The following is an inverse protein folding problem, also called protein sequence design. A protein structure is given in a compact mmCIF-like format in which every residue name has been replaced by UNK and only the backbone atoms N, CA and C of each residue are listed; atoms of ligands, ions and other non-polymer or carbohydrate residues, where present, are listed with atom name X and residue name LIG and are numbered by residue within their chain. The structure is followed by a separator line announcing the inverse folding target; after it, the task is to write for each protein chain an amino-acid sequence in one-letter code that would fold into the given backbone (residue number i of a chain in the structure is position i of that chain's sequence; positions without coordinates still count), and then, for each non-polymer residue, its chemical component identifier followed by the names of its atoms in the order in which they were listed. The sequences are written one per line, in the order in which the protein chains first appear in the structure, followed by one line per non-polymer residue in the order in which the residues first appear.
data_IF_610368059774
#
_entry.id   IF_610368059774
#
_cell.length_a   1.000
_cell.length_b   1.000
_cell.length_c   1.000
_cell.angle_alpha   90.00
_cell.angle_beta   90.00
_cell.angle_gamma   90.00
#
_symmetry.space_group_name_H-M   'P 1'
#
loop_
_entity.id
_entity.type
_entity.pdbx_description
1 polymer ?
#
# COMPACT_ATOMS: atom_id res chain seq x y z
N UNK A 1 3.98 15.77 -15.87
CA UNK A 1 3.08 16.41 -15.90
C UNK A 1 2.26 15.96 -17.17
N UNK A 2 3.42 15.38 -18.16
CA UNK A 2 2.89 14.44 -19.60
C UNK A 2 1.36 13.03 -18.84
N UNK A 3 2.00 12.66 -17.96
CA UNK A 3 1.20 11.38 -17.87
C UNK A 3 0.17 11.55 -17.80
N UNK A 4 -0.95 12.04 -16.70
CA UNK A 4 -2.29 12.68 -16.59
C UNK A 4 -2.60 13.15 -17.80
N UNK A 5 -2.24 13.40 -18.74
CA UNK A 5 -2.35 14.55 -19.92
C UNK A 5 -2.54 13.26 -21.06
N UNK A 6 -2.01 12.64 -21.31
CA UNK A 6 -1.58 11.10 -21.93
C UNK A 6 -2.88 10.16 -21.76
N UNK A 7 -2.83 10.49 -20.25
CA UNK A 7 -4.11 9.48 -19.46
C UNK A 7 -5.33 9.89 -20.04
N UNK A 8 -5.42 11.14 -19.91
CA UNK A 8 -6.73 11.89 -20.55
C UNK A 8 -7.38 11.79 -22.13
N UNK A 9 -6.34 11.84 -22.66
CA UNK A 9 -6.14 11.45 -24.34
C UNK A 9 -6.30 10.42 -24.83
N UNK A 10 -5.59 9.34 -23.83
CA UNK A 10 -6.11 7.59 -23.75
C UNK A 10 -7.78 7.27 -23.45
N UNK A 11 -8.21 7.70 -22.36
CA UNK A 11 -9.32 7.15 -21.61
C UNK A 11 -10.56 7.99 -22.48
N UNK A 12 -10.07 9.39 -23.10
CA UNK A 12 -11.51 9.74 -24.22
C UNK A 12 -11.57 9.14 -25.35
N UNK A 13 -10.10 8.45 -25.99
CA UNK A 13 -10.16 7.75 -27.23
C UNK A 13 -10.83 6.24 -27.23
N UNK A 14 -10.64 5.70 -25.75
CA UNK A 14 -10.78 4.02 -25.76
C UNK A 14 -10.99 3.89 -24.75
N UNK A 15 -11.75 4.76 -23.31
CA UNK A 15 -12.32 4.64 -22.31
C UNK A 15 -13.19 3.22 -22.05
N UNK A 16 -13.85 2.60 -21.45
CA UNK A 16 -14.42 1.97 -21.16
C UNK A 16 -14.69 2.01 -19.73
N UNK A 17 -16.86 1.94 -19.12
CA UNK A 17 -16.72 1.86 -17.74
C UNK A 17 -15.87 0.99 -17.00
N UNK A 18 -15.66 1.57 -16.02
CA UNK A 18 -14.63 0.73 -15.27
C UNK A 18 -15.87 0.26 -14.39
N UNK A 19 -15.92 -1.01 -14.64
CA UNK A 19 -16.38 -1.82 -13.23
C UNK A 19 -15.94 -2.25 -12.26
N UNK A 20 -16.65 -1.70 -10.85
CA UNK A 20 -15.95 -2.07 -9.79
C UNK A 20 -16.44 -3.44 -9.32
N UNK A 21 -15.59 -4.12 -8.66
CA UNK A 21 -15.69 -4.98 -7.66
C UNK A 21 -14.60 -5.42 -7.03
N UNK A 22 -15.49 -6.04 -6.11
CA UNK A 22 -14.72 -6.57 -4.43
C UNK A 22 -13.53 -7.41 -4.72
N UNK A 23 -12.27 -7.68 -4.13
CA UNK A 23 -11.68 -6.06 -3.30
C UNK A 23 -11.11 -5.49 -4.27
N UNK A 24 -10.73 -5.61 -5.27
CA UNK A 24 -9.58 -4.93 -5.98
C UNK A 24 -9.85 -3.67 -6.39
N UNK A 25 -11.23 -3.04 -6.84
CA UNK A 25 -11.03 -1.64 -7.13
C UNK A 25 -12.31 -0.90 -7.05
N UNK A 26 -13.19 -1.29 -5.99
CA UNK A 26 -14.04 -1.05 -5.24
C UNK A 26 -14.69 -1.59 -4.21
N UNK A 27 -15.55 -1.15 -3.29
CA UNK A 27 -16.24 -1.62 -2.10
C UNK A 27 -17.46 -2.35 -2.60
N UNK A 28 -17.81 -2.04 -3.29
CA UNK A 28 -19.77 -2.43 -3.92
C UNK A 28 -19.44 -3.10 -5.28
N UNK A 29 -20.03 -3.85 -5.84
CA UNK A 29 -20.46 -3.44 -7.81
C UNK A 29 -20.77 -2.51 -8.37
N UNK A 30 -20.31 -2.42 -9.08
CA UNK A 30 -21.07 -0.79 -9.49
C UNK A 30 -19.86 -0.62 -11.27
N UNK A 31 -20.75 0.62 -11.91
CA UNK A 31 -19.87 1.23 -13.37
C UNK A 31 -19.33 2.66 -12.65
N UNK A 32 -18.52 2.56 -13.37
CA UNK A 32 -17.66 4.12 -13.14
C UNK A 32 -17.38 4.34 -14.40
N UNK A 33 -18.30 6.04 -14.83
CA UNK A 33 -18.09 6.46 -16.46
C UNK A 33 -16.42 6.90 -16.50
N UNK A 34 -16.05 6.63 -17.72
CA UNK A 34 -14.83 6.86 -18.37
C UNK A 34 -14.52 8.94 -17.90
N UNK A 35 -15.10 9.32 -17.62
CA UNK A 35 -15.25 10.83 -17.35
C UNK A 35 -15.21 11.50 -16.49
N UNK A 36 -16.05 10.41 -15.28
CA UNK A 36 -15.47 10.90 -13.81
C UNK A 36 -14.21 10.35 -13.81
N UNK A 37 -13.40 9.64 -14.03
CA UNK A 37 -12.02 9.24 -14.26
C UNK A 37 -11.29 10.21 -14.83
N UNK A 38 -11.79 10.95 -15.97
CA UNK A 38 -11.20 12.24 -16.35
C UNK A 38 -11.10 13.60 -15.39
N UNK A 39 -12.43 13.84 -14.95
CA UNK A 39 -12.52 14.68 -14.19
C UNK A 39 -11.56 14.79 -12.78
N UNK A 40 -11.30 13.54 -12.41
CA UNK A 40 -10.76 13.26 -11.71
C UNK A 40 -9.13 13.89 -11.40
N UNK A 41 -8.46 13.11 -12.97
CA UNK A 41 -7.42 13.33 -14.14
C UNK A 41 -7.25 15.27 -14.09
N UNK A 42 -8.25 15.74 -14.35
CA UNK A 42 -8.12 17.25 -14.70
C UNK A 42 -8.21 18.18 -13.25
N UNK A 43 -8.64 17.22 -11.93
CA UNK A 43 -8.36 18.19 -10.94
C UNK A 43 -6.84 17.79 -10.25
N UNK A 44 -6.27 16.73 -10.67
CA UNK A 44 -5.27 16.42 -10.19
C UNK A 44 -4.43 17.09 -11.13
N UNK A 45 -4.50 17.20 -12.56
CA UNK A 45 -3.49 18.06 -12.61
C UNK A 45 -3.43 19.73 -12.17
N UNK A 46 -4.62 20.26 -11.80
CA UNK A 46 -4.37 21.56 -11.21
C UNK A 46 -3.59 21.50 -9.86
N UNK A 47 -3.73 20.42 -8.82
CA UNK A 47 -2.89 20.49 -7.65
C UNK A 47 -1.06 20.01 -8.12
N UNK A 48 -0.75 19.45 -9.43
CA UNK A 48 0.41 18.65 -9.85
C UNK A 48 1.49 19.51 -8.97
N UNK A 49 0.66 21.37 -9.91
CA UNK A 49 2.23 22.29 -9.96
C UNK A 49 2.10 22.66 -8.69
N UNK A 50 1.72 22.36 -7.23
CA UNK A 50 1.66 22.78 -6.31
C UNK A 50 2.47 21.37 -5.24
N UNK A 51 2.97 20.41 -5.31
CA UNK A 51 2.83 19.32 -4.92
C UNK A 51 4.53 19.32 -4.21
N UNK A 52 5.22 19.44 -5.10
CA UNK A 52 6.69 19.98 -5.51
C UNK A 52 7.43 21.13 -5.04
N UNK A 53 8.11 21.78 -4.29
CA UNK A 53 8.88 22.81 -4.08
C UNK A 53 8.77 23.76 -5.62
N UNK A 54 8.68 24.71 -5.09
CA UNK A 54 8.82 25.85 -6.58
C UNK A 54 10.31 25.91 -6.99
N UNK A 55 10.91 25.97 -5.93
CA UNK A 55 12.50 26.02 -6.67
C UNK A 55 12.76 24.73 -6.96
N UNK A 56 13.49 24.80 -8.56
CA UNK A 56 13.89 23.71 -9.06
C UNK A 56 15.16 22.87 -8.55
N UNK A 57 15.93 23.73 -7.48
CA UNK A 57 17.09 23.30 -7.09
C UNK A 57 16.99 22.78 -5.96
N UNK A 58 15.77 22.80 -5.51
CA UNK A 58 15.29 22.53 -4.40
C UNK A 58 15.60 20.89 -3.83
N UNK A 59 16.90 20.24 -3.44
CA UNK A 59 16.93 18.70 -2.94
C UNK A 59 16.25 17.50 -2.74
N UNK A 60 15.12 17.96 -2.21
CA UNK A 60 13.38 17.28 -2.33
C UNK A 60 13.19 16.89 -3.62
N UNK A 61 13.37 18.16 -4.65
CA UNK A 61 12.99 17.60 -5.96
C UNK A 61 13.97 16.56 -7.27
N UNK A 62 14.94 16.28 -6.52
CA UNK A 62 15.82 15.75 -6.97
C UNK A 62 15.55 14.05 -7.13
N UNK A 63 15.30 13.62 -9.14
CA UNK A 63 14.84 12.47 -9.33
C UNK A 63 15.81 11.52 -8.60
N UNK A 64 14.57 10.91 -8.16
CA UNK A 64 15.55 9.49 -7.54
C UNK A 64 15.12 8.42 -7.61
N UNK A 65 15.75 7.50 -8.23
CA UNK A 65 15.45 6.42 -8.51
C UNK A 65 14.95 5.32 -7.43
N UNK A 66 13.97 5.06 -7.11
CA UNK A 66 13.67 3.78 -6.10
C UNK A 66 13.04 2.37 -6.63
N UNK A 67 13.95 1.72 -5.91
CA UNK A 67 13.72 0.18 -6.08
C UNK A 67 11.99 0.08 -5.06
N UNK A 68 11.49 -0.92 -5.73
CA UNK A 68 10.02 -1.21 -5.78
C UNK A 68 9.45 -1.76 -4.30
N UNK A 69 10.77 -2.99 -4.41
CA UNK A 69 10.32 -4.05 -3.66
C UNK A 69 11.83 -4.64 -2.69
N UNK A 70 12.35 -3.08 -1.61
CA UNK A 70 13.44 -3.70 -1.77
C UNK A 70 13.41 -4.36 -0.31
N UNK A 71 13.32 -5.82 -0.40
CA UNK A 71 13.90 -6.81 0.60
C UNK A 71 15.03 -7.98 0.74
N UNK A 72 14.92 -9.08 1.80
CA UNK A 72 16.12 -9.60 1.54
C UNK A 72 16.49 -10.20 0.55
N UNK A 73 15.10 -11.15 -0.08
CA UNK A 73 15.01 -12.08 -0.95
C UNK A 73 15.67 -11.65 -2.24
N UNK A 74 15.54 -9.57 -2.71
CA UNK A 74 15.19 -9.57 -3.62
C UNK A 74 16.93 -8.89 -3.60
N UNK A 75 18.08 -9.01 -2.58
CA UNK A 75 19.52 -8.43 -2.09
C UNK A 75 20.10 -9.50 -1.93
N UNK A 76 21.29 -9.83 -2.98
CA UNK A 76 22.67 -11.15 -2.66
C UNK A 76 23.16 -10.13 -1.75
N UNK A 77 23.83 -11.08 -1.45
CA UNK A 77 25.25 -10.67 -0.56
C UNK A 77 26.36 -12.11 -0.97
N UNK A 78 27.79 -11.31 -1.15
CA UNK A 78 28.88 -12.12 -1.51
C UNK A 78 29.28 -12.73 -0.26
N UNK A 79 29.56 -14.04 -0.13
CA UNK A 79 29.99 -14.53 1.26
C UNK A 79 31.70 -14.78 1.25
N UNK A 80 32.25 -14.01 0.42
CA UNK A 80 33.43 -13.59 0.60
C UNK A 80 34.08 -12.25 1.38
N UNK A 81 33.06 -11.61 0.77
CA UNK A 81 33.24 -9.92 1.28
C UNK A 81 32.27 -9.33 2.62
N UNK A 82 30.99 -10.33 2.38
CA UNK A 82 29.99 -9.52 3.18
C UNK A 82 29.15 -8.21 2.55
N UNK A 83 29.56 -8.15 1.19
CA UNK A 83 29.13 -6.92 0.58
C UNK A 83 28.07 -7.13 -0.18
N UNK A 84 26.89 -6.24 -0.55
CA UNK A 84 26.13 -6.44 -1.65
C UNK A 84 26.56 -6.78 -2.95
N UNK A 85 26.04 -8.01 -3.82
CA UNK A 85 26.39 -8.60 -4.76
C UNK A 85 25.48 -8.43 -5.82
N UNK A 86 24.21 -8.11 -5.90
CA UNK A 86 23.16 -7.65 -6.86
C UNK A 86 22.15 -7.66 -6.24
N UNK A 87 21.32 -6.92 -6.83
CA UNK A 87 19.79 -6.87 -6.20
C UNK A 87 19.22 -6.73 -7.46
N UNK A 88 17.93 -7.76 -7.40
CA UNK A 88 16.68 -8.24 -8.18
C UNK A 88 15.57 -7.48 -8.23
N UNK A 89 14.61 -7.92 -9.14
CA UNK A 89 12.99 -7.33 -8.70
C UNK A 89 13.30 -6.09 -9.26
N UNK A 90 13.59 -5.11 -10.54
CA UNK A 90 13.75 -3.86 -10.27
C UNK A 90 12.75 -3.29 -11.39
N UNK A 91 11.83 -4.69 -11.65
CA UNK A 91 10.39 -4.47 -12.77
C UNK A 91 9.45 -3.34 -11.65
N UNK A 92 8.78 -2.53 -12.31
CA UNK A 92 8.35 -1.52 -11.89
C UNK A 92 8.94 0.13 -11.05
N UNK A 93 10.30 -0.29 -11.44
CA UNK A 93 11.32 0.59 -10.72
C UNK A 93 10.66 2.27 -10.69
N UNK A 94 10.47 2.79 -10.52
CA UNK A 94 10.22 4.82 -10.59
C UNK A 94 11.19 5.42 -10.63
N UNK A 95 11.01 6.48 -11.31
CA UNK A 95 11.77 7.87 -11.25
C UNK A 95 11.73 8.71 -10.67
N UNK A 96 11.26 9.27 -9.52
CA UNK A 96 10.50 10.54 -9.08
C UNK A 96 11.43 11.50 -8.17
N UNK A 97 10.80 12.81 -7.98
CA UNK A 97 11.49 13.41 -7.25
C UNK A 97 11.77 13.10 -5.74
N UNK A 98 12.52 12.95 -4.93
CA UNK A 98 12.85 12.08 -3.74
C UNK A 98 11.36 12.74 -2.99
N UNK A 99 11.16 13.61 -2.67
CA UNK A 99 9.89 13.68 -1.93
C UNK A 99 8.95 12.52 -2.42
N UNK A 100 8.37 12.59 -2.85
CA UNK A 100 7.33 11.46 -3.57
C UNK A 100 7.41 9.87 -3.40
N UNK A 101 9.06 9.82 -3.34
CA UNK A 101 9.85 8.25 -3.03
C UNK A 101 10.36 8.13 -2.05
N UNK A 102 10.35 9.25 -1.04
CA UNK A 102 10.65 9.19 0.41
C UNK A 102 10.30 8.11 1.64
N UNK A 103 10.48 7.05 1.50
CA UNK A 103 9.55 6.07 2.51
C UNK A 103 11.00 4.91 2.70
N UNK A 104 10.24 4.11 4.04
CA UNK A 104 11.08 2.73 4.33
C UNK A 104 10.58 1.72 3.56
N UNK A 105 10.73 0.54 2.96
CA UNK A 105 10.33 -0.55 2.17
C UNK A 105 9.88 -1.40 3.82
N UNK A 106 8.88 -2.22 3.47
CA UNK A 106 8.06 -2.74 4.77
C UNK A 106 9.46 -3.36 5.49
N UNK A 107 9.84 -4.53 4.46
CA UNK A 107 10.75 -5.10 5.29
C UNK A 107 11.85 -4.44 6.14
N UNK A 108 12.28 -2.88 6.52
CA UNK A 108 12.73 -2.77 7.42
C UNK A 108 11.72 -1.96 8.77
N UNK A 109 10.75 -1.91 8.44
CA UNK A 109 9.90 -1.55 9.40
C UNK A 109 10.38 -2.10 11.03
N UNK A 110 10.10 -1.03 11.72
CA UNK A 110 9.89 -1.56 12.95
C UNK A 110 8.55 -2.85 13.30
N UNK A 111 9.45 -4.27 14.11
CA UNK A 111 8.59 -5.16 13.91
C UNK A 111 7.76 -5.20 15.72
N UNK A 112 8.28 -4.25 16.52
CA UNK A 112 7.91 -3.84 17.77
C UNK A 112 6.96 -2.55 17.67
N UNK A 113 5.85 -3.33 18.28
CA UNK A 113 4.54 -1.88 18.25
C UNK A 113 4.92 -1.40 19.30
N UNK A 114 5.26 -1.59 20.55
CA UNK A 114 6.48 -0.38 21.90
C UNK A 114 7.32 -0.15 20.86
N UNK A 115 7.70 1.32 20.69
CA UNK A 115 9.35 1.88 20.13
C UNK A 115 9.84 2.65 21.96
N UNK A 116 10.69 1.42 22.08
CA UNK A 116 11.99 2.44 22.71
C UNK A 116 12.09 3.59 22.61
N UNK A 117 12.16 4.15 23.27
CA UNK A 117 13.56 5.81 23.08
C UNK A 117 14.88 5.47 23.14
N UNK A 118 15.01 4.17 23.62
CA UNK A 118 16.56 4.01 23.46
C UNK A 118 16.48 3.24 22.10
N UNK A 119 17.88 3.30 21.48
CA UNK A 119 18.48 2.17 20.15
C UNK A 119 18.81 0.84 21.01
N UNK A 120 18.26 -0.11 21.42
CA UNK A 120 19.50 -1.24 21.68
C UNK A 120 19.73 -2.40 20.81
N UNK A 121 20.89 -2.56 20.54
CA UNK A 121 21.39 -3.50 20.13
C UNK A 121 19.98 -4.98 19.92
N UNK A 122 19.72 -5.58 18.85
CA UNK A 122 18.63 -7.00 18.57
C UNK A 122 19.62 -7.81 19.39
N UNK A 123 19.11 -8.61 20.83
CA UNK A 123 19.49 -9.62 21.09
C UNK A 123 18.63 -10.69 21.24
N UNK A 124 18.62 -11.97 21.52
CA UNK A 124 17.65 -13.36 21.89
C UNK A 124 17.37 -13.05 23.10
N UNK A 125 15.87 -13.49 23.30
CA UNK A 125 15.67 -12.99 25.05
C UNK A 125 16.63 -14.33 25.51
N UNK A 126 16.67 -14.24 27.17
CA UNK A 126 17.99 -15.14 27.84
C UNK A 126 17.19 -16.82 27.43
N UNK A 127 16.12 -16.70 27.51
CA UNK A 127 15.20 -18.44 27.68
C UNK A 127 15.62 -19.28 25.71
N UNK A 128 16.06 -18.38 25.24
CA UNK A 128 16.34 -18.99 23.67
C UNK A 128 16.04 -20.46 23.41
N UNK A 129 17.54 -20.43 24.07
CA UNK A 129 18.13 -21.68 24.19
C UNK A 129 17.14 -22.99 24.22
N UNK A 130 15.67 -22.86 25.61
CA UNK A 130 15.51 -23.63 25.54
C UNK A 130 14.07 -23.54 25.52
N UNK A 131 13.93 -22.88 24.31
CA UNK A 131 12.49 -22.77 23.48
C UNK A 131 12.10 -24.21 22.64
N UNK A 132 11.00 -24.61 22.54
CA UNK A 132 10.52 -25.70 21.38
C UNK A 132 11.22 -24.96 19.79
N UNK A 133 10.94 -26.06 18.79
CA UNK A 133 11.63 -25.39 17.56
C UNK A 133 10.91 -24.63 16.97
N UNK A 134 9.28 -24.58 17.04
CA UNK A 134 8.63 -23.60 16.13
C UNK A 134 9.17 -21.86 16.99
N UNK A 135 8.90 -22.04 18.29
CA UNK A 135 9.18 -20.55 18.95
C UNK A 135 10.49 -20.07 18.73
N UNK A 136 11.72 -21.44 18.60
CA UNK A 136 12.97 -20.54 17.79
C UNK A 136 12.90 -19.98 16.64
N UNK A 137 12.13 -20.56 15.65
CA UNK A 137 11.98 -19.95 14.31
C UNK A 137 11.12 -18.76 14.80
N UNK A 138 10.29 -18.44 15.13
CA UNK A 138 9.99 -17.43 15.23
C UNK A 138 10.60 -16.38 16.03
N UNK A 139 11.37 -16.64 17.04
CA UNK A 139 12.24 -16.02 17.76
C UNK A 139 13.48 -15.32 16.65
N UNK A 140 13.88 -16.40 15.93
CA UNK A 140 14.67 -16.11 14.91
C UNK A 140 14.18 -15.16 13.72
N UNK A 141 13.18 -14.78 13.36
CA UNK A 141 12.17 -13.78 12.85
C UNK A 141 12.30 -12.73 12.98
N UNK A 142 11.92 -12.88 14.56
CA UNK A 142 12.02 -11.57 15.08
C UNK A 142 13.01 -10.56 15.37
N UNK A 143 14.44 -11.66 16.00
CA UNK A 143 16.00 -10.94 16.18
C UNK A 143 16.22 -10.46 14.46
N UNK A 144 15.96 -11.32 13.14
CA UNK A 144 15.90 -10.86 11.73
C UNK A 144 16.06 -8.90 11.86
N UNK A 145 14.31 -9.07 11.66
CA UNK A 145 13.62 -8.11 12.06
C UNK A 145 14.15 -7.04 12.41
N UNK A 146 14.35 -7.11 13.77
CA UNK A 146 15.03 -6.16 14.44
C UNK A 146 16.33 -5.46 14.05
N UNK A 147 16.96 -6.49 13.67
CA UNK A 147 18.52 -6.24 13.05
C UNK A 147 18.04 -5.22 11.55
N UNK A 148 17.26 -5.84 10.75
CA UNK A 148 16.78 -5.05 9.41
C UNK A 148 16.48 -3.33 10.26
N UNK A 149 15.48 -3.16 10.98
CA UNK A 149 15.07 -2.07 11.38
C UNK A 149 16.42 -0.84 11.55
N UNK A 150 17.88 -1.73 12.16
CA UNK A 150 18.91 -0.92 11.94
C UNK A 150 19.24 0.01 10.29
N UNK A 151 18.67 -0.57 9.69
CA UNK A 151 18.99 -0.12 8.44
C UNK A 151 18.56 0.88 8.76
N UNK A 152 16.92 1.18 8.98
CA UNK A 152 15.77 2.51 8.79
C UNK A 152 16.49 4.11 9.73
N UNK A 153 17.35 3.44 10.86
CA UNK A 153 18.26 4.28 11.77
C UNK A 153 19.60 4.87 10.93
N UNK A 154 20.09 3.87 10.24
CA UNK A 154 21.49 4.17 9.38
C UNK A 154 21.21 5.27 8.10
N UNK A 155 20.03 4.82 7.11
CA UNK A 155 19.78 5.22 6.25
C UNK A 155 19.22 6.65 7.40
N UNK A 156 18.37 7.25 7.93
CA UNK A 156 18.31 8.03 8.35
C UNK A 156 19.55 9.19 9.09
N UNK A 157 20.63 8.60 9.05
CA UNK A 157 22.01 8.92 9.94
C UNK A 157 22.61 9.25 8.53
N UNK A 158 22.64 9.03 7.41
CA UNK A 158 23.57 8.89 6.33
C UNK A 158 22.88 9.46 5.07
N UNK A 159 22.01 9.47 5.17
CA UNK A 159 21.19 10.01 4.22
C UNK A 159 20.28 11.31 4.48
N UNK A 160 21.12 12.28 5.02
CA UNK A 160 19.92 13.76 5.23
C UNK A 160 18.77 14.08 4.22
N UNK A 161 19.27 14.27 3.27
CA UNK A 161 18.25 14.69 1.86
C UNK A 161 17.39 13.93 2.05
N UNK A 162 17.26 12.16 2.44
CA UNK A 162 16.30 11.50 2.38
C UNK A 162 14.92 11.61 3.77
N UNK A 163 16.22 11.78 4.70
CA UNK A 163 15.41 12.37 6.13
C UNK A 163 14.67 13.60 5.91
N UNK A 164 15.64 14.50 5.32
CA UNK A 164 14.52 15.99 5.43
C UNK A 164 13.25 15.36 4.77
N UNK A 165 12.93 14.51 3.70
CA UNK A 165 12.00 14.23 2.63
C UNK A 165 10.82 13.42 3.75
N UNK A 166 10.98 12.89 4.87
CA UNK A 166 10.51 12.10 5.35
C UNK A 166 10.10 12.67 6.90
N UNK A 167 10.79 14.10 7.18
CA UNK A 167 9.99 15.16 8.16
C UNK A 167 8.96 15.83 7.49
N UNK A 168 9.25 15.88 6.29
CA UNK A 168 7.52 16.18 5.16
C UNK A 168 6.12 15.92 6.41
N UNK A 169 5.74 17.12 6.91
CA UNK A 169 4.36 16.03 7.45
C UNK A 169 3.27 15.73 6.32
N UNK A 170 3.58 16.18 5.28
CA UNK A 170 2.54 16.51 3.82
C UNK A 170 3.18 15.14 2.90
N UNK A 171 4.19 14.67 3.41
CA UNK A 171 5.22 13.61 2.69
C UNK A 171 4.04 12.61 2.29
N UNK A 172 3.49 11.40 3.03
CA UNK A 172 2.28 10.58 3.13
C UNK A 172 1.13 10.98 2.08
N UNK A 173 0.71 12.09 2.14
CA UNK A 173 -0.67 12.13 1.72
C UNK A 173 -0.35 13.14 0.23
N UNK A 174 1.14 13.48 -0.26
CA UNK A 174 1.48 13.77 -1.56
C UNK A 174 2.08 12.72 -2.21
N UNK A 175 2.07 11.29 -1.56
CA UNK A 175 2.41 10.08 -2.46
C UNK A 175 1.55 9.40 -2.91
N UNK A 176 0.64 9.49 -1.65
CA UNK A 176 -0.77 9.21 -1.94
C UNK A 176 -2.30 9.96 -2.48
N UNK A 177 -1.85 10.17 -3.71
CA UNK A 177 -2.80 11.14 -5.01
C UNK A 177 -4.10 10.46 -4.98
N UNK A 178 -4.07 8.98 -4.59
CA UNK A 178 -5.37 8.64 -4.66
C UNK A 178 -6.72 8.98 -3.89
N UNK A 179 -6.48 9.93 -3.13
CA UNK A 179 -7.09 10.41 -2.05
C UNK A 179 -7.10 12.63 -2.24
N UNK A 180 -7.25 12.77 -3.73
CA UNK A 180 -7.42 14.22 -4.05
C UNK A 180 -8.22 15.46 -3.40
N UNK A 181 -8.63 14.64 -2.42
CA UNK A 181 -9.57 14.68 -1.60
C UNK A 181 -8.89 15.15 -0.08
N UNK A 182 -8.18 14.55 0.27
CA UNK A 182 -6.96 14.80 1.37
C UNK A 182 -5.97 15.75 1.22
N UNK A 183 -5.80 15.82 -0.17
CA UNK A 183 -5.15 17.14 -0.90
C UNK A 183 -5.55 18.03 -0.43
N UNK A 184 -6.96 18.21 -0.70
CA UNK A 184 -7.44 20.07 -0.68
C UNK A 184 -7.63 20.20 1.24
N UNK A 185 -7.88 19.06 2.06
CA UNK A 185 -7.09 19.41 3.34
C UNK A 185 -6.25 20.01 3.72
N UNK A 186 -4.70 18.95 2.98
CA UNK A 186 -3.36 19.85 3.48
C UNK A 186 -3.01 20.92 2.35
N UNK A 187 -3.68 21.46 1.51
CA UNK A 187 -3.46 22.61 0.93
C UNK A 187 -2.93 23.68 1.73
N UNK A 188 -3.89 24.10 3.16
CA UNK A 188 -3.19 25.15 3.70
C UNK A 188 -1.89 24.87 4.29
N UNK A 189 -1.18 23.38 4.09
CA UNK A 189 -0.05 23.37 4.72
C UNK A 189 1.12 23.51 3.77
N UNK A 190 0.78 23.16 2.51
CA UNK A 190 1.63 23.14 1.49
C UNK A 190 2.56 24.79 1.46
N UNK A 191 4.19 24.43 1.44
CA UNK A 191 4.60 25.83 1.18
C UNK A 191 4.61 26.81 -0.13
N UNK A 192 3.66 26.58 -0.66
CA UNK A 192 3.69 27.65 -1.80
C UNK A 192 2.66 27.87 -2.14
N UNK A 193 1.55 27.56 -0.77
CA UNK A 193 -0.14 27.60 -0.84
C UNK A 193 -0.61 28.90 -0.08
N UNK A 194 0.56 29.26 0.63
CA UNK A 194 -0.43 30.30 1.69
C UNK A 194 -0.62 31.30 0.97
N UNK A 195 -1.76 32.17 1.37
CA UNK A 195 -2.71 32.82 1.13
C UNK A 195 -3.33 32.31 -0.89
N UNK A 196 -2.98 31.58 -1.38
CA UNK A 196 -3.81 30.72 -2.66
C UNK A 196 -4.82 30.15 -2.33
N UNK A 197 -6.04 30.53 -3.32
CA UNK A 197 -7.49 29.87 -2.85
C UNK A 197 -7.00 28.17 -3.33
N UNK A 198 -7.20 27.20 -3.01
CA UNK A 198 -7.06 25.65 -3.57
C UNK A 198 -8.26 25.58 -4.62
N UNK A 199 -7.74 25.26 -5.95
CA UNK A 199 -7.64 25.68 -7.34
C UNK A 199 -9.00 24.35 -7.65
N UNK A 200 -9.29 23.03 -6.36
CA UNK A 200 -10.25 21.84 -6.74
C UNK A 200 -11.02 22.32 -5.82
N UNK A 201 -12.23 22.16 -5.70
CA UNK A 201 -13.32 21.72 -4.73
C UNK A 201 -14.36 20.70 -4.64
N UNK A 202 -14.82 19.94 -3.95
CA UNK A 202 -15.16 18.76 -3.97
C UNK A 202 -16.65 19.29 -3.43
N UNK A 203 -18.07 18.98 -3.42
CA UNK A 203 -19.11 19.23 -2.82
C UNK A 203 -19.70 18.76 -1.45
N UNK A 204 -20.07 18.93 -1.09
CA UNK A 204 -20.47 18.38 0.53
C UNK A 204 -21.09 16.85 -0.04
N UNK A 205 -21.51 16.68 -0.92
CA UNK A 205 -22.72 14.83 -1.70
C UNK A 205 -21.24 14.60 -1.76
N UNK A 206 -20.43 14.87 -2.19
CA UNK A 206 -18.60 14.15 -3.22
C UNK A 206 -18.01 14.04 -1.79
N UNK A 207 -17.84 14.63 -0.91
CA UNK A 207 -17.35 14.05 0.72
C UNK A 207 -17.65 13.66 1.08
N UNK A 208 -19.43 12.96 1.25
CA UNK A 208 -19.75 13.02 2.37
C UNK A 208 -19.89 11.51 1.71
N UNK A 209 -20.47 10.97 0.38
CA UNK A 209 -19.87 10.19 -0.45
C UNK A 209 -18.67 9.23 -0.87
N UNK A 210 -17.69 10.12 -0.34
CA UNK A 210 -16.60 9.56 -0.13
C UNK A 210 -15.73 8.74 1.46
N UNK A 211 -16.41 9.63 2.49
CA UNK A 211 -16.72 9.07 4.16
C UNK A 211 -17.25 7.86 3.57
N UNK A 212 -18.12 7.80 3.45
CA UNK A 212 -19.30 6.54 3.28
C UNK A 212 -18.32 5.60 2.49
N UNK A 213 -17.99 5.71 1.45
CA UNK A 213 -16.67 4.51 0.56
C UNK A 213 -15.75 3.74 1.39
N UNK A 214 -14.79 5.30 2.25
CA UNK A 214 -13.76 4.81 2.75
C UNK A 214 -14.06 3.99 3.98
N UNK A 215 -15.49 4.77 4.77
CA UNK A 215 -15.52 3.91 6.01
C UNK A 215 -16.15 2.25 5.79
N UNK A 216 -16.80 1.81 4.35
CA UNK A 216 -17.26 0.68 4.19
C UNK A 216 -15.98 -0.07 3.52
N UNK A 217 -14.93 0.64 2.51
CA UNK A 217 -14.01 -0.06 2.72
C UNK A 217 -12.72 -0.58 3.33
N UNK A 218 -12.80 0.42 4.97
CA UNK A 218 -12.27 -0.14 6.01
C UNK A 218 -12.49 -0.97 6.87
N UNK A 219 -14.13 -1.56 6.76
CA UNK A 219 -14.87 -2.33 7.43
C UNK A 219 -14.32 -3.79 6.89
N UNK A 220 -14.71 -3.43 5.41
CA UNK A 220 -14.87 -4.84 4.41
C UNK A 220 -12.40 -5.36 4.63
N UNK A 221 -11.71 -4.33 4.47
CA UNK A 221 -10.21 -4.97 4.32
C UNK A 221 -10.47 -5.41 6.04
N UNK A 222 -10.97 -5.39 6.79
CA UNK A 222 -10.55 -5.85 8.29
C UNK A 222 -11.27 -7.34 8.29
N UNK A 223 -12.52 -7.23 7.41
CA UNK A 223 -13.06 -8.72 7.11
C UNK A 223 -12.48 -9.76 6.74
N UNK A 224 -11.74 -9.12 5.57
CA UNK A 224 -10.90 -9.76 4.55
C UNK A 224 -9.84 -10.35 5.61
N UNK A 225 -9.08 -9.63 5.80
CA UNK A 225 -7.58 -9.72 6.52
C UNK A 225 -8.20 -11.28 7.80
N UNK A 226 -9.21 -10.51 8.23
CA UNK A 226 -9.98 -11.88 9.25
C UNK A 226 -9.84 -13.11 8.51
N UNK A 227 -10.70 -13.06 7.26
CA UNK A 227 -10.76 -14.61 6.73
C UNK A 227 -9.71 -14.85 6.06
N UNK A 228 -8.53 -14.53 5.83
CA UNK A 228 -7.11 -14.64 5.16
C UNK A 228 -6.62 -15.40 6.63
N UNK A 229 -6.84 -14.80 7.80
CA UNK A 229 -6.01 -15.47 8.87
C UNK A 229 -6.70 -16.51 9.22
N UNK A 230 -7.98 -16.81 9.13
CA UNK A 230 -8.85 -17.98 9.21
C UNK A 230 -8.28 -19.40 8.02
N UNK A 231 -8.33 -19.14 7.33
CA UNK A 231 -7.82 -19.80 6.15
C UNK A 231 -6.03 -20.08 6.24
N UNK A 232 -5.64 -19.51 6.72
CA UNK A 232 -3.81 -19.13 6.86
C UNK A 232 -3.04 -19.09 5.67
N UNK A 233 -4.01 -17.70 4.81
CA UNK A 233 -3.49 -17.28 3.44
C UNK A 233 -2.64 -16.02 3.98
N UNK A 234 -1.45 -15.89 3.18
CA UNK A 234 -1.15 -14.22 3.29
C UNK A 234 -2.12 -12.95 2.27
N UNK A 235 -1.61 -11.78 2.64
CA UNK A 235 -2.23 -10.90 1.69
C UNK A 235 -2.36 -11.24 0.08
N UNK A 236 -1.36 -11.84 -0.56
CA UNK A 236 -1.46 -12.26 -1.97
C UNK A 236 -1.68 -13.70 -1.92
N UNK A 237 -2.53 -14.68 -1.09
CA UNK A 237 -3.24 -15.26 -1.31
C UNK A 237 -2.44 -16.87 -1.30
N UNK A 238 -0.86 -16.68 -1.20
CA UNK A 238 0.05 -17.49 -1.04
C UNK A 238 0.23 -18.46 -0.24
N UNK A 239 0.43 -19.60 -0.43
CA UNK A 239 0.45 -21.09 1.25
C UNK A 239 1.33 -22.09 0.71
N UNK A 240 2.03 -22.48 1.36
CA UNK A 240 2.85 -23.57 0.76
C UNK A 240 2.28 -24.94 0.63
N UNK A 241 2.77 -25.61 -0.64
CA UNK A 241 2.15 -26.76 -1.15
C UNK A 241 1.42 -28.09 -0.33
N UNK A 242 2.25 -28.17 1.18
CA UNK A 242 1.37 -29.23 2.49
C UNK A 242 0.68 -28.41 2.89
N UNK A 243 0.23 -27.16 2.68
CA UNK A 243 -0.89 -26.63 3.51
C UNK A 243 -2.19 -26.13 2.32
N UNK A 244 -1.61 -26.31 1.18
CA UNK A 244 -2.76 -25.96 0.21
C UNK A 244 -4.61 -26.68 0.14
N UNK A 245 -3.71 -28.19 0.41
CA UNK A 245 -5.26 -28.71 0.51
C UNK A 245 -6.22 -28.13 2.06
N UNK A 246 -5.66 -28.13 2.82
CA UNK A 246 -5.95 -27.38 4.37
C UNK A 246 -7.06 -25.98 4.13
N UNK A 247 -5.95 -25.19 3.21
CA UNK A 247 -6.46 -23.87 3.17
C UNK A 247 -7.72 -23.51 1.82
N UNK A 248 -7.59 -24.63 1.23
CA UNK A 248 -9.02 -24.89 0.07
C UNK A 248 -10.18 -25.17 0.59
N UNK A 249 -10.13 -26.21 1.66
CA UNK A 249 -10.82 -26.42 2.49
C UNK A 249 -11.43 -25.63 3.28
N UNK A 250 -10.80 -25.03 4.25
CA UNK A 250 -10.95 -23.61 5.41
C UNK A 250 -11.90 -23.01 4.16
N UNK A 251 -11.34 -22.54 3.43
CA UNK A 251 -11.94 -21.60 2.46
C UNK A 251 -13.35 -21.87 2.01
N UNK A 252 -13.50 -23.01 1.50
CA UNK A 252 -15.19 -24.00 1.48
C UNK A 252 -15.87 -23.99 2.46
N UNK A 253 -15.62 -24.22 3.68
CA UNK A 253 -16.10 -24.01 4.93
C UNK A 253 -16.37 -22.91 5.26
N UNK A 254 -15.31 -22.06 5.11
CA UNK A 254 -16.34 -20.41 5.84
C UNK A 254 -17.32 -19.74 4.41
N UNK A 255 -16.72 -20.44 3.45
CA UNK A 255 -17.71 -19.81 2.27
C UNK A 255 -19.53 -20.59 2.69
N UNK A 256 -19.33 -21.41 2.98
CA UNK A 256 -20.70 -22.43 3.26
C UNK A 256 -21.54 -21.51 4.72
N UNK A 257 -20.67 -21.87 5.78
CA UNK A 257 -20.84 -21.11 6.87
C UNK A 257 -21.56 -19.54 6.86
N UNK A 258 -21.08 -18.39 5.67
CA UNK A 258 -21.37 -17.38 5.30
C UNK A 258 -22.62 -17.83 4.19
N UNK A 259 -22.83 -18.50 3.76
CA UNK A 259 -24.05 -19.17 2.77
C UNK A 259 -25.12 -19.87 3.79
N UNK A 260 -24.93 -19.92 4.52
CA UNK A 260 -25.73 -20.61 6.20
C UNK A 260 -26.48 -19.50 7.56
N UNK A 261 -25.55 -18.22 7.64
CA UNK A 261 -25.88 -17.44 8.18
C UNK A 261 -26.34 -16.06 7.33
N UNK A 262 -26.61 -16.35 6.05
CA UNK A 262 -27.28 -15.51 5.43
C UNK A 262 -29.26 -16.17 4.95
N UNK A 263 -29.16 -16.99 6.00
CA UNK A 263 -31.18 -17.51 6.49
C UNK A 263 -31.52 -18.06 4.90
N UNK A 264 -30.83 -18.15 3.85
CA UNK A 264 -31.28 -18.71 2.58
C UNK A 264 -32.25 -17.48 1.68
N UNK A 265 -31.72 -16.01 1.66
CA UNK A 265 -32.21 -15.62 1.26
C UNK A 265 -31.57 -15.05 -0.69
N UNK A 266 -32.09 -15.69 -1.23
CA UNK A 266 -31.65 -15.80 -2.42
C UNK A 266 -30.90 -14.92 -3.13
N UNK A 267 -31.49 -13.50 -2.82
CA UNK A 267 -30.70 -12.25 -3.29
C UNK A 267 -29.04 -12.27 -2.43
N UNK A 268 -29.22 -12.63 -1.22
CA UNK A 268 -28.38 -12.55 0.12
C UNK A 268 -27.12 -13.58 -0.82
N UNK A 269 -27.73 -14.73 -1.06
CA UNK A 269 -26.72 -15.51 -1.58
C UNK A 269 -26.11 -15.26 -2.44
N UNK A 270 -26.85 -14.75 -3.87
CA UNK A 270 -26.50 -14.59 -4.98
C UNK A 270 -25.25 -12.77 -4.95
N UNK A 271 -25.71 -11.94 -3.97
CA UNK A 271 -24.62 -11.38 -3.57
C UNK A 271 -23.28 -11.73 -3.17
N UNK A 272 -23.64 -12.70 -2.24
CA UNK A 272 -22.11 -13.23 -1.70
C UNK A 272 -21.53 -14.23 -2.04
N UNK A 273 -22.00 -14.55 -3.49
CA UNK A 273 -21.07 -15.78 -4.42
C UNK A 273 -20.51 -14.46 -5.82
N UNK A 274 -21.68 -13.13 -5.93
CA UNK A 274 -20.75 -12.22 -6.79
C UNK A 274 -19.80 -11.56 -6.22
N UNK A 275 -19.89 -11.40 -4.54
CA UNK A 275 -18.93 -10.78 -4.01
C UNK A 275 -17.67 -11.66 -3.68
N UNK A 276 -17.65 -12.80 -3.70
CA UNK A 276 -16.79 -13.58 -2.99
C UNK A 276 -15.51 -13.03 -3.49
N UNK A 277 -14.74 -13.34 -2.63
CA UNK A 277 -13.09 -12.79 -3.39
C UNK A 277 -12.49 -13.56 -3.66
N UNK A 278 -12.62 -14.69 -3.02
CA UNK A 278 -12.02 -16.45 -3.41
C UNK A 278 -12.87 -17.09 -4.70
N UNK A 279 -13.51 -16.03 -4.98
CA UNK A 279 -14.07 -17.13 -6.56
C UNK A 279 -12.70 -17.25 -7.38
N UNK A 280 -13.14 -17.96 -8.38
CA UNK A 280 -12.55 -18.25 -9.76
C UNK A 280 -13.09 -17.17 -10.66
N UNK A 281 -11.35 -16.63 -10.90
CA UNK A 281 -12.03 -15.57 -12.01
C UNK A 281 -11.36 -16.01 -13.96
N UNK A 282 -12.08 -16.01 -14.52
CA UNK A 282 -11.17 -16.17 -15.96
C UNK A 282 -9.94 -15.21 -16.19
N UNK A 283 -8.54 -15.83 -15.50
CA UNK A 283 -7.52 -15.01 -15.77
C UNK A 283 -7.55 -14.46 -17.99
N UNK A 284 -7.90 -13.27 -17.70
CA UNK A 284 -7.46 -12.38 -19.09
C UNK A 284 -5.95 -12.60 -19.59
N UNK A 285 -6.17 -13.16 -20.80
CA UNK A 285 -4.69 -13.82 -21.43
C UNK A 285 -4.48 -12.23 -21.82
#
# INVERSE_FOLDING_TARGET
MSIAQKEIEWVRQYGKPLKLDFPHNGSTPGEVSPEEYIHLLEKFLLLAPYLLPRDSDNPLNQLTLRHPDLNPNNTFVSPASGGISCIIEWQHTTVEPRLLVAGHPRAFENPDIEQSPDLKEPSHHSDYNTLPAQAKVEADELYRRRHLYYYRISNGHLNKPHLQALRDPISLPRQHLGALVRMIEYWPHLPDTRGIKCPVEFTDAELEGFAKQEQMWFYLSKLVNYWRDEIGINEDGWVSNDRYEDAVRKESQLKDSLVEAAEGGEEDIHLLNEGWMFRDREEID
#
